data_IF_676797038661
#
_entry.id   IF_676797038661
#
_cell.length_a   1.000
_cell.length_b   1.000
_cell.length_c   1.000
_cell.angle_alpha   90.00
_cell.angle_beta   90.00
_cell.angle_gamma   90.00
#
_symmetry.space_group_name_H-M   'P 1'
#
loop_
_entity.id
_entity.type
_entity.pdbx_description
1 polymer ?
#
# COMPACT_ATOMS: atom_id res chain seq x y z
N UNK A 1 15.84 12.38 8.62
CA UNK A 1 14.60 12.84 8.66
C UNK A 1 14.75 14.55 8.20
N UNK A 2 14.32 14.83 7.10
CA UNK A 2 14.24 16.16 6.78
C UNK A 2 13.18 16.67 7.42
N UNK A 3 12.82 17.38 8.27
CA UNK A 3 11.67 18.38 8.91
C UNK A 3 11.65 18.96 8.03
N UNK A 4 10.20 19.20 8.02
CA UNK A 4 9.34 20.62 7.12
C UNK A 4 9.69 21.44 7.35
N UNK A 5 9.90 23.04 6.78
CA UNK A 5 10.27 24.38 7.60
C UNK A 5 9.03 24.61 8.21
N UNK A 6 9.05 25.01 9.65
CA UNK A 6 7.94 25.44 10.12
C UNK A 6 7.19 26.09 9.67
N UNK A 7 5.86 26.41 10.50
CA UNK A 7 4.53 27.03 9.64
C UNK A 7 5.28 28.61 9.63
N UNK A 8 5.61 29.53 8.92
CA UNK A 8 5.45 30.97 9.02
C UNK A 8 4.67 31.62 9.81
N UNK A 9 3.33 31.57 10.60
CA UNK A 9 2.07 31.93 11.23
C UNK A 9 1.82 30.23 11.80
N UNK A 10 2.31 30.17 13.27
CA UNK A 10 1.08 29.62 13.85
C UNK A 10 -0.17 30.18 14.30
N UNK A 11 -1.10 28.89 13.78
CA UNK A 11 -2.86 29.25 13.93
C UNK A 11 -3.39 29.63 12.81
N UNK A 12 -2.64 29.91 11.82
CA UNK A 12 -3.29 30.39 10.42
C UNK A 12 -3.98 29.37 10.27
N UNK A 13 -4.89 29.27 8.92
CA UNK A 13 -5.98 28.27 8.23
C UNK A 13 -5.29 27.95 7.52
N UNK A 14 -4.56 26.58 7.40
CA UNK A 14 -3.35 25.43 6.37
C UNK A 14 -4.30 25.32 6.08
N UNK A 15 -4.12 25.88 4.53
CA UNK A 15 -4.53 25.46 3.60
C UNK A 15 -3.55 25.14 2.25
N UNK A 16 -3.89 23.96 1.92
CA UNK A 16 -3.25 22.73 0.90
C UNK A 16 -4.49 22.96 0.04
N UNK A 17 -3.35 22.77 -1.27
CA UNK A 17 -3.74 23.00 -2.43
C UNK A 17 -3.64 21.63 -3.47
N UNK A 18 -4.67 21.18 -3.97
CA UNK A 18 -4.71 20.13 -5.16
C UNK A 18 -4.47 20.81 -6.46
N UNK A 19 -3.83 20.91 -7.32
CA UNK A 19 -3.22 21.53 -8.25
C UNK A 19 -4.18 20.04 -9.50
N UNK A 20 -5.15 21.15 -10.31
CA UNK A 20 -5.19 20.76 -11.84
C UNK A 20 -4.17 20.81 -12.89
N UNK A 21 -4.18 20.38 -14.03
CA UNK A 21 -3.59 19.96 -15.35
C UNK A 21 -3.42 21.21 -15.82
N UNK A 22 -4.21 22.29 -15.63
CA UNK A 22 -4.02 23.22 -16.38
C UNK A 22 -3.62 24.39 -15.35
N UNK A 23 -3.14 24.37 -14.33
CA UNK A 23 -2.84 25.32 -13.34
C UNK A 23 -3.48 26.05 -12.29
N UNK A 24 -4.95 25.64 -12.25
CA UNK A 24 -5.77 25.83 -11.53
C UNK A 24 -5.78 24.62 -9.97
N UNK A 25 -6.50 25.27 -9.54
CA UNK A 25 -6.28 24.31 -8.00
C UNK A 25 -7.69 24.26 -7.12
N UNK A 26 -7.73 23.08 -6.34
CA UNK A 26 -9.22 23.25 -5.39
C UNK A 26 -7.67 23.44 -3.87
N UNK A 27 -8.64 24.49 -3.02
CA UNK A 27 -8.27 24.35 -1.85
C UNK A 27 -9.00 23.35 -0.73
N UNK A 28 -7.88 23.23 0.23
CA UNK A 28 -8.52 22.06 1.03
C UNK A 28 -8.41 23.17 2.64
N UNK A 29 -9.04 23.05 3.36
CA UNK A 29 -8.15 23.63 4.83
C UNK A 29 -8.02 22.22 5.53
N UNK A 30 -6.95 22.00 5.69
CA UNK A 30 -5.57 20.87 5.67
C UNK A 30 -6.13 20.81 7.28
N UNK A 31 -6.28 21.59 8.10
CA UNK A 31 -6.67 21.82 9.56
C UNK A 31 -7.98 21.41 9.93
N UNK A 32 -8.78 22.11 9.76
CA UNK A 32 -10.31 21.34 10.04
C UNK A 32 -10.23 19.48 9.02
N UNK A 33 -9.82 19.26 8.17
CA UNK A 33 -9.75 17.73 8.40
C UNK A 33 -8.52 17.15 9.07
N UNK A 34 -7.79 17.68 9.30
CA UNK A 34 -7.25 16.63 10.80
C UNK A 34 -7.58 16.64 11.64
N UNK A 35 -8.45 17.91 12.37
CA UNK A 35 -8.93 18.53 13.66
C UNK A 35 -10.61 16.66 13.31
N UNK A 36 -11.09 17.36 12.55
CA UNK A 36 -12.09 15.95 12.16
C UNK A 36 -11.69 14.64 11.95
N UNK A 37 -10.63 14.32 11.19
CA UNK A 37 -9.55 13.04 11.81
C UNK A 37 -9.58 12.79 12.96
N UNK A 38 -9.09 13.63 14.02
CA UNK A 38 -8.96 13.09 15.36
C UNK A 38 -9.88 13.02 15.93
N UNK A 39 -11.27 13.59 15.86
CA UNK A 39 -12.62 13.13 16.40
C UNK A 39 -13.09 12.16 16.10
N UNK A 40 -13.40 11.97 14.46
CA UNK A 40 -14.00 10.42 14.35
C UNK A 40 -12.96 9.27 13.80
N UNK A 41 -13.55 8.58 14.58
CA UNK A 41 -12.51 6.74 14.65
C UNK A 41 -13.53 5.80 13.55
N UNK A 42 -13.96 6.10 12.84
CA UNK A 42 -14.68 5.38 11.73
C UNK A 42 -14.05 6.19 10.65
N UNK A 43 -13.77 7.83 10.73
CA UNK A 43 -12.98 8.46 9.28
C UNK A 43 -10.95 7.62 9.68
N UNK A 44 -10.81 7.91 10.76
CA UNK A 44 -9.65 7.05 10.94
C UNK A 44 -9.21 5.54 10.84
N UNK A 45 -10.36 4.86 10.77
CA UNK A 45 -10.34 3.10 10.13
C UNK A 45 -10.59 3.64 8.54
N UNK A 46 -10.74 4.47 8.34
CA UNK A 46 -11.35 4.49 6.52
C UNK A 46 -9.55 4.92 6.00
N UNK A 47 -9.27 6.08 6.62
CA UNK A 47 -8.48 6.96 6.66
C UNK A 47 -7.11 5.73 6.06
N UNK A 48 -6.62 4.96 7.55
CA UNK A 48 -5.39 4.07 7.11
C UNK A 48 -5.50 2.78 6.49
N UNK A 49 -6.77 2.44 6.00
CA UNK A 49 -6.92 1.67 5.11
C UNK A 49 -6.87 2.16 3.68
N UNK A 50 -7.15 3.44 3.51
CA UNK A 50 -6.99 3.95 1.99
C UNK A 50 -5.53 4.06 1.99
N UNK A 51 -4.79 5.05 3.05
CA UNK A 51 -3.46 4.92 2.63
C UNK A 51 -2.71 3.82 2.38
N UNK A 52 -2.64 2.57 3.23
CA UNK A 52 -2.31 1.63 2.85
C UNK A 52 -2.96 0.58 1.45
N UNK A 53 -4.07 0.93 1.13
CA UNK A 53 -4.12 0.60 -0.32
C UNK A 53 -2.80 1.58 -0.88
N UNK A 54 -2.98 3.26 -0.96
CA UNK A 54 -2.27 3.86 -1.75
C UNK A 54 -0.84 3.22 -1.85
N UNK A 55 -0.47 3.25 -0.56
CA UNK A 55 0.90 2.80 -0.27
C UNK A 55 1.42 1.49 -1.11
N UNK A 56 0.76 0.78 -1.14
CA UNK A 56 1.01 -0.76 -1.68
C UNK A 56 0.72 -0.31 -2.94
N UNK A 57 -0.33 0.15 -4.18
CA UNK A 57 -0.74 0.67 -5.53
C UNK A 57 0.97 0.94 -5.84
N UNK A 58 1.24 2.11 -4.89
CA UNK A 58 2.29 2.78 -5.23
C UNK A 58 4.02 2.48 -5.74
N UNK A 59 3.99 1.23 -4.76
CA UNK A 59 5.36 0.23 -4.72
C UNK A 59 5.12 -0.66 -5.45
N UNK A 60 4.02 -0.93 -5.85
CA UNK A 60 3.67 -2.05 -6.76
C UNK A 60 4.07 -1.55 -8.36
N UNK A 61 3.35 -0.23 -8.41
CA UNK A 61 4.17 0.03 -9.38
C UNK A 61 5.19 0.75 -10.29
N UNK A 62 5.98 1.30 -9.27
CA UNK A 62 7.13 1.23 -9.03
C UNK A 62 8.28 0.00 -9.46
N UNK A 63 7.72 -1.25 -8.59
CA UNK A 63 8.36 -2.50 -8.77
C UNK A 63 7.80 -3.15 -10.21
N UNK A 64 7.07 -2.60 -10.94
CA UNK A 64 6.06 -3.07 -12.11
C UNK A 64 6.97 -2.38 -13.22
N UNK A 65 7.69 -0.94 -12.90
CA UNK A 65 8.55 -0.75 -13.91
C UNK A 65 10.03 -1.34 -14.11
N UNK A 66 10.44 -1.97 -12.89
CA UNK A 66 11.46 -2.80 -13.03
C UNK A 66 11.32 -4.34 -12.72
N UNK A 67 10.46 -4.46 -13.36
CA UNK A 67 9.38 -5.83 -13.66
C UNK A 67 9.70 -6.92 -12.62
N UNK A 68 9.61 -6.30 -11.13
CA UNK A 68 9.54 -7.06 -9.81
C UNK A 68 11.13 -7.89 -9.76
N UNK A 69 12.30 -7.21 -10.51
CA UNK A 69 13.97 -7.65 -10.03
C UNK A 69 13.84 -9.18 -10.46
N UNK A 70 14.58 -9.71 -9.70
CA UNK A 70 14.44 -11.41 -9.63
C UNK A 70 13.54 -12.31 -9.40
N UNK A 71 12.24 -11.12 -8.99
CA UNK A 71 10.88 -12.17 -8.61
C UNK A 71 11.27 -13.04 -7.32
N UNK A 72 11.87 -12.19 -6.78
CA UNK A 72 11.62 -13.19 -5.06
C UNK A 72 10.39 -12.75 -4.68
N UNK A 73 10.00 -14.34 -3.79
CA UNK A 73 8.58 -14.32 -3.31
C UNK A 73 7.85 -13.01 -2.89
N UNK A 74 8.82 -12.20 -1.91
CA UNK A 74 7.85 -11.47 -1.18
C UNK A 74 7.55 -10.47 -2.60
N UNK A 75 8.25 -10.05 -3.32
CA UNK A 75 8.28 -9.12 -4.65
C UNK A 75 6.83 -9.36 -5.25
N UNK A 76 6.82 -10.86 -5.50
CA UNK A 76 5.65 -11.33 -6.50
C UNK A 76 4.39 -11.37 -5.28
N UNK A 77 4.80 -11.57 -3.96
CA UNK A 77 3.33 -11.02 -2.94
C UNK A 77 2.90 -9.95 -3.41
N UNK A 78 3.64 -8.55 -3.24
CA UNK A 78 3.07 -7.49 -3.99
C UNK A 78 3.09 -7.27 -5.43
N UNK A 79 3.15 -8.20 -6.12
CA UNK A 79 2.49 -7.99 -7.78
C UNK A 79 1.37 -8.46 -7.37
N UNK A 80 0.95 -9.56 -6.88
CA UNK A 80 -0.52 -9.65 -7.01
C UNK A 80 -1.43 -9.79 -5.52
N UNK A 81 -0.71 -8.74 -4.38
CA UNK A 81 -1.95 -7.85 -4.02
C UNK A 81 -2.07 -6.42 -4.91
N UNK A 82 -0.76 -5.85 -5.32
CA UNK A 82 -1.54 -4.49 -6.23
C UNK A 82 -2.30 -4.93 -7.32
N UNK A 83 -2.55 -5.83 -7.80
CA UNK A 83 -2.92 -6.29 -8.85
C UNK A 83 -4.45 -6.53 -8.90
N UNK A 84 -5.05 -6.98 -7.33
CA UNK A 84 -6.03 -7.07 -6.45
C UNK A 84 -6.76 -5.95 -5.96
N UNK A 85 -6.28 -4.98 -5.20
CA UNK A 85 -6.07 -4.08 -5.35
C UNK A 85 -6.75 -3.02 -6.79
N UNK A 86 -5.77 -2.99 -7.82
CA UNK A 86 -5.84 -2.00 -8.79
C UNK A 86 -7.58 -3.04 -9.17
N UNK A 87 -8.24 -4.14 -9.07
CA UNK A 87 -9.10 -5.10 -9.30
C UNK A 87 -10.06 -4.59 -8.65
N UNK A 88 -10.41 -3.78 -7.52
CA UNK A 88 -11.46 -3.37 -7.39
C UNK A 88 -11.25 -4.37 -5.75
N UNK A 89 -10.15 -4.13 -5.39
CA UNK A 89 -10.00 -5.40 -3.80
C UNK A 89 -10.46 -6.53 -4.08
N UNK A 90 -10.40 -7.12 -5.13
CA UNK A 90 -10.58 -8.44 -5.18
C UNK A 90 -8.88 -9.40 -6.11
N UNK A 91 -8.65 -10.66 -5.48
CA UNK A 91 -8.05 -11.42 -6.43
C UNK A 91 -8.38 -12.03 -7.77
N UNK A 92 -8.04 -11.59 -8.27
CA UNK A 92 -8.02 -11.67 -9.98
C UNK A 92 -6.90 -12.04 -10.31
N UNK A 93 -7.04 -13.51 -10.10
CA UNK A 93 -5.43 -14.49 -11.06
C UNK A 93 -5.89 -14.55 -12.23
N UNK A 94 -5.10 -13.69 -13.00
CA UNK A 94 -5.69 -13.86 -14.28
C UNK A 94 -4.41 -14.95 -14.93
N UNK A 95 -5.14 -15.64 -16.22
CA UNK A 95 -4.08 -16.56 -16.55
C UNK A 95 -2.62 -16.71 -16.68
N UNK A 96 -2.10 -15.26 -16.81
CA UNK A 96 -0.75 -14.94 -16.77
C UNK A 96 -0.39 -14.77 -15.40
N UNK A 97 -1.28 -14.46 -14.81
CA UNK A 97 -1.05 -14.28 -12.93
C UNK A 97 -0.97 -16.07 -12.96
N UNK A 98 -1.54 -16.91 -13.05
CA UNK A 98 -1.64 -18.35 -12.96
C UNK A 98 -0.49 -18.96 -12.93
N UNK A 99 0.10 -18.73 -14.76
CA UNK A 99 1.71 -18.99 -14.96
C UNK A 99 2.69 -18.42 -14.04
N UNK A 100 2.63 -16.87 -14.19
CA UNK A 100 3.74 -16.70 -13.22
C UNK A 100 3.31 -16.81 -11.65
N UNK A 101 2.69 -17.66 -10.81
CA UNK A 101 2.57 -18.29 -10.02
C UNK A 101 3.50 -19.67 -9.65
N UNK A 102 3.02 -20.29 -11.41
CA UNK A 102 4.01 -21.79 -11.19
C UNK A 102 5.26 -21.47 -11.56
N UNK A 103 5.99 -20.41 -11.41
CA UNK A 103 6.90 -20.20 -11.68
C UNK A 103 8.11 -19.32 -10.67
N UNK A 104 7.32 -18.55 -9.74
CA UNK A 104 8.03 -17.86 -8.63
C UNK A 104 6.45 -17.75 -7.61
N UNK A 105 6.72 -18.45 -6.89
CA UNK A 105 6.24 -18.10 -5.42
C UNK A 105 5.76 -17.05 -4.61
N UNK A 106 4.88 -17.12 -4.52
CA UNK A 106 3.76 -15.20 -3.92
C UNK A 106 3.77 -15.60 -2.72
N UNK A 107 4.80 -15.06 -1.49
CA UNK A 107 4.53 -15.11 -0.11
C UNK A 107 5.58 -14.54 0.51
N UNK A 108 5.15 -13.80 1.95
CA UNK A 108 5.89 -13.00 3.20
C UNK A 108 6.78 -14.46 3.99
N UNK A 109 6.90 -16.07 3.06
CA UNK A 109 7.68 -16.63 4.95
C UNK A 109 8.73 -16.16 4.84
N UNK A 110 9.43 -15.99 3.99
CA UNK A 110 10.95 -15.29 4.73
C UNK A 110 11.21 -14.04 4.90
N UNK A 111 10.15 -13.09 4.90
CA UNK A 111 10.35 -11.77 4.98
C UNK A 111 10.90 -11.28 5.99
N UNK A 112 11.22 -10.50 5.89
CA UNK A 112 12.39 -9.51 7.19
C UNK A 112 11.23 -9.15 8.31
N UNK A 113 10.58 -8.63 8.08
CA UNK A 113 9.08 -8.28 8.92
C UNK A 113 7.94 -8.86 8.69
N UNK A 114 7.53 -9.69 10.23
CA UNK A 114 6.35 -10.86 10.30
C UNK A 114 5.46 -10.17 10.78
N UNK A 115 4.59 -10.30 10.99
CA UNK A 115 3.36 -10.12 11.81
C UNK A 115 3.44 -11.20 13.22
N UNK A 116 3.80 -10.76 14.63
CA UNK A 116 3.84 -11.16 15.95
C UNK A 116 3.54 -12.47 15.84
N UNK A 117 1.70 -12.91 15.03
CA UNK A 117 1.46 -14.31 15.42
C UNK A 117 2.35 -14.87 14.38
N UNK A 118 3.12 -14.81 13.59
CA UNK A 118 4.06 -15.55 12.44
C UNK A 118 3.02 -16.13 11.17
N UNK A 119 1.97 -15.15 10.78
CA UNK A 119 0.74 -15.36 10.02
C UNK A 119 1.65 -15.06 8.51
N UNK A 120 1.54 -16.27 7.90
CA UNK A 120 2.31 -16.54 6.49
C UNK A 120 1.00 -16.14 5.11
N UNK A 121 1.42 -15.31 4.84
CA UNK A 121 0.17 -14.89 3.55
C UNK A 121 1.05 -15.63 2.39
N UNK A 122 0.53 -16.53 1.81
CA UNK A 122 0.95 -16.90 0.38
C UNK A 122 -0.56 -17.42 -0.79
N UNK A 123 -0.09 -16.54 -1.99
CA UNK A 123 -0.98 -16.39 -3.14
C UNK A 123 -0.99 -17.33 -4.11
N UNK A 124 -2.05 -18.06 -3.72
CA UNK A 124 -1.94 -19.75 -5.06
C UNK A 124 -2.80 -19.58 -6.20
N UNK A 125 -2.30 -20.11 -7.12
CA UNK A 125 -3.21 -20.01 -8.89
C UNK A 125 -5.16 -19.94 -8.83
N UNK A 126 -5.68 -20.30 -7.05
CA UNK A 126 -6.77 -20.71 -7.25
C UNK A 126 -7.45 -19.79 -6.13
N UNK A 127 -6.12 -19.09 -5.78
CA UNK A 127 -7.20 -17.88 -4.32
C UNK A 127 -8.25 -17.03 -5.48
N UNK A 128 -9.26 -16.70 -4.09
CA UNK A 128 -10.43 -15.71 -4.64
C UNK A 128 -10.61 -15.00 -3.22
N UNK A 129 -11.04 -14.37 -3.83
CA UNK A 129 -12.11 -13.28 -2.46
C UNK A 129 -11.16 -11.96 -2.28
N UNK A 130 -11.60 -11.14 -1.40
CA UNK A 130 -11.27 -9.58 -1.50
C UNK A 130 -10.06 -9.94 -0.76
N UNK A 131 -8.90 -8.98 -1.52
CA UNK A 131 -7.53 -8.93 -0.95
C UNK A 131 -6.95 -8.34 0.80
N UNK A 132 -7.35 -7.06 0.17
CA UNK A 132 -7.31 -6.02 1.60
C UNK A 132 -8.39 -5.89 2.53
N UNK A 133 -7.63 -6.33 4.00
CA UNK A 133 -8.66 -6.58 5.27
C UNK A 133 -9.65 -7.64 5.02
N UNK A 134 -9.72 -8.56 4.43
CA UNK A 134 -10.16 -10.05 4.55
C UNK A 134 -8.67 -11.29 4.45
N UNK A 135 -7.79 -10.66 3.67
CA UNK A 135 -6.84 -12.07 3.14
C UNK A 135 -5.01 -10.63 3.74
N UNK A 136 -5.22 -9.62 3.72
CA UNK A 136 -4.54 -8.75 4.60
C UNK A 136 -4.69 -7.71 5.76
N UNK A 137 -4.45 -7.43 6.25
CA UNK A 137 -4.71 -6.19 7.10
C UNK A 137 -4.42 -5.14 7.38
N UNK A 138 -4.23 -3.85 7.41
CA UNK A 138 -3.43 -2.30 7.44
C UNK A 138 -2.25 -2.94 7.79
N UNK A 139 -2.19 -3.40 8.70
CA UNK A 139 -1.16 -3.45 9.57
C UNK A 139 -0.15 -4.30 9.03
N UNK A 140 -0.55 -5.55 8.51
CA UNK A 140 0.44 -6.72 7.27
C UNK A 140 0.73 -5.77 6.13
N UNK A 141 0.39 -4.81 5.54
CA UNK A 141 0.96 -3.96 4.86
C UNK A 141 2.06 -3.55 4.84
N UNK A 142 2.17 -3.24 6.25
CA UNK A 142 3.29 -2.08 6.41
C UNK A 142 4.34 -3.03 6.55
N UNK A 143 4.50 -4.33 7.22
CA UNK A 143 4.93 -5.41 7.66
C UNK A 143 5.92 -5.94 6.04
N UNK A 144 4.98 -5.97 5.20
CA UNK A 144 5.68 -6.11 4.01
C UNK A 144 5.98 -5.25 3.12
N UNK A 145 5.87 -4.01 3.24
CA UNK A 145 6.40 -2.90 2.79
C UNK A 145 7.57 -2.52 3.17
N UNK A 146 7.48 -2.86 4.48
CA UNK A 146 9.49 -3.04 5.33
C UNK A 146 9.84 -4.58 5.12
N UNK A 147 9.73 -5.17 4.71
CA UNK A 147 10.36 -6.56 3.80
C UNK A 147 10.84 -6.04 2.90
N UNK A 148 9.54 -5.39 1.83
CA UNK A 148 10.14 -4.88 0.53
C UNK A 148 11.82 -4.40 0.56
N UNK A 149 11.71 -2.62 1.27
CA UNK A 149 12.67 -1.96 1.74
C UNK A 149 14.10 -2.67 2.38
N UNK A 150 13.58 -3.59 3.57
CA UNK A 150 15.28 -4.43 4.23
C UNK A 150 15.71 -5.85 2.57
N UNK A 151 14.71 -5.91 1.69
CA UNK A 151 14.87 -6.84 0.80
C UNK A 151 15.36 -6.38 0.07
N UNK A 152 15.49 -5.00 -0.78
CA UNK A 152 15.84 -4.18 -1.50
C UNK A 152 17.35 -3.51 -1.20
N UNK A 153 17.17 -3.40 -0.15
CA UNK A 153 18.60 -2.83 0.45
C UNK A 153 19.90 -3.48 0.32
N UNK A 154 19.73 -5.30 0.17
CA UNK A 154 21.07 -6.28 0.00
C UNK A 154 21.39 -6.25 -1.03
#
# INVERSE_FOLDING_TARGET
MNSLPPAKVLGGSQTGEINRKDGTFHTLDLRFYLDLLREDQDLQRHFLRTWAMGALLMLGDELGDHRYFDRAPILELVYHLRNGIAHGNTFNITDDGKKRLAKHLAHNGNAAAKNPMGTVYEITPNLTGPVLFDFVGAADVIDILRSVEVYLSQ
#
